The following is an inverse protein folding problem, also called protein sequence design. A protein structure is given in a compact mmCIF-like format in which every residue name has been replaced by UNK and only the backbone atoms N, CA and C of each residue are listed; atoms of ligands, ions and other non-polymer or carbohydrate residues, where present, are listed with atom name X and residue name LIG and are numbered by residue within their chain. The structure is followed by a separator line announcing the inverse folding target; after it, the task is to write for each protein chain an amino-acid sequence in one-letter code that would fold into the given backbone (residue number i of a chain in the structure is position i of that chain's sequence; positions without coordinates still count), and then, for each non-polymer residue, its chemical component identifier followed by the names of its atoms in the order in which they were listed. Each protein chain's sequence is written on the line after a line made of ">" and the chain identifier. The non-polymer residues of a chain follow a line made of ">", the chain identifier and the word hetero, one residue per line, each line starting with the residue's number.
data_IF_599234505332
#
_entry.id   IF_599234505332
#
_cell.length_a   1.000
_cell.length_b   1.000
_cell.length_c   1.000
_cell.angle_alpha   90.00
_cell.angle_beta   90.00
_cell.angle_gamma   90.00
#
_symmetry.space_group_name_H-M   'P 1'
#
loop_
_entity.id
_entity.type
_entity.pdbx_description
1 polymer ?
#
# COMPACT_ATOMS: atom_id res chain seq x y z
N UNK A 1 13.11 6.30 30.52
CA UNK A 1 13.83 6.68 29.36
C UNK A 1 12.90 5.74 28.14
N UNK A 2 12.17 4.10 28.54
CA UNK A 2 11.79 3.16 27.05
C UNK A 2 10.28 3.95 26.80
N UNK A 3 9.82 4.52 27.31
CA UNK A 3 8.29 5.61 26.65
C UNK A 3 8.69 6.83 26.03
N UNK A 4 9.48 7.51 26.04
CA UNK A 4 10.33 8.45 25.56
C UNK A 4 10.89 7.99 24.38
N UNK A 5 11.48 7.25 24.17
CA UNK A 5 11.98 6.39 22.69
C UNK A 5 10.76 6.24 21.83
N UNK A 6 9.68 5.57 22.53
CA UNK A 6 8.50 4.63 21.78
C UNK A 6 7.75 5.82 21.61
N UNK A 7 7.75 6.97 21.80
CA UNK A 7 6.88 8.00 21.42
C UNK A 7 8.22 8.98 20.23
N UNK A 8 9.13 8.87 20.24
CA UNK A 8 10.06 9.06 19.07
C UNK A 8 10.39 8.85 17.89
N UNK A 9 9.81 7.14 18.05
CA UNK A 9 9.65 6.57 16.77
C UNK A 9 8.80 6.86 16.34
N UNK A 10 6.76 6.79 17.07
CA UNK A 10 5.87 7.35 16.59
C UNK A 10 5.86 8.68 15.66
N UNK A 11 6.81 9.40 16.43
CA UNK A 11 6.91 10.82 15.67
C UNK A 11 7.19 10.99 14.27
N UNK A 12 8.38 10.00 14.73
CA UNK A 12 9.41 9.62 12.88
C UNK A 12 8.62 9.27 12.11
N UNK A 13 7.64 7.79 12.18
CA UNK A 13 6.47 7.42 11.14
C UNK A 13 5.85 8.58 10.47
N UNK A 14 5.31 9.67 11.40
CA UNK A 14 4.47 10.52 11.32
C UNK A 14 5.17 11.07 10.06
N UNK A 15 6.35 12.04 10.58
CA UNK A 15 7.30 12.60 9.95
C UNK A 15 7.45 12.26 8.43
N UNK A 16 7.65 10.55 8.32
CA UNK A 16 7.92 10.07 7.08
C UNK A 16 6.44 9.87 6.05
N UNK A 17 5.41 10.05 6.90
CA UNK A 17 4.30 10.34 5.94
C UNK A 17 3.97 11.80 5.55
N UNK A 18 4.50 12.33 6.18
CA UNK A 18 3.96 13.96 5.67
C UNK A 18 5.44 14.42 4.83
N UNK A 19 6.17 14.00 4.87
CA UNK A 19 7.27 14.10 4.34
C UNK A 19 7.11 13.34 2.90
N UNK A 20 6.14 12.35 2.24
CA UNK A 20 5.82 11.71 1.46
C UNK A 20 4.53 12.37 0.43
N UNK A 21 3.76 13.28 1.09
CA UNK A 21 2.71 14.21 1.00
C UNK A 21 3.66 15.46 0.13
N UNK A 22 4.61 15.61 0.82
CA UNK A 22 5.16 17.38 0.59
C UNK A 22 6.20 16.57 -0.35
N UNK A 23 6.63 15.31 -0.71
CA UNK A 23 7.17 15.02 -1.45
C UNK A 23 6.42 14.81 -2.94
N UNK A 24 5.44 13.93 -2.89
CA UNK A 24 4.72 13.82 -4.07
C UNK A 24 3.93 15.27 -4.49
N UNK A 25 3.91 16.32 -3.71
CA UNK A 25 2.94 17.52 -4.45
C UNK A 25 4.29 18.16 -4.59
N UNK A 26 5.45 18.39 -4.32
CA UNK A 26 6.35 19.22 -5.28
C UNK A 26 6.89 17.95 -6.06
N UNK A 27 6.78 17.25 -6.17
CA UNK A 27 7.14 16.40 -7.82
C UNK A 27 6.50 16.87 -8.70
N UNK A 28 5.14 16.64 -8.25
CA UNK A 28 3.46 16.43 -9.30
C UNK A 28 3.83 18.00 -9.97
N UNK A 29 3.99 19.10 -9.10
CA UNK A 29 4.16 20.59 -9.37
C UNK A 29 5.42 20.98 -10.26
N UNK A 30 6.76 19.93 -9.91
CA UNK A 30 7.93 20.29 -10.64
C UNK A 30 7.87 19.80 -12.31
N UNK A 31 7.20 18.45 -12.51
CA UNK A 31 7.03 17.56 -13.74
C UNK A 31 6.33 18.38 -14.65
N UNK A 32 4.38 18.91 -14.37
CA UNK A 32 3.91 19.71 -14.86
C UNK A 32 4.67 20.79 -15.78
N UNK A 33 5.21 21.96 -14.33
CA UNK A 33 6.20 22.68 -15.04
C UNK A 33 7.11 22.12 -16.51
N UNK A 34 7.92 20.70 -16.51
CA UNK A 34 8.09 20.13 -17.95
C UNK A 34 7.29 19.70 -18.71
N UNK A 35 6.03 19.50 -18.62
CA UNK A 35 5.14 19.62 -19.43
C UNK A 35 4.20 18.28 -19.24
N UNK A 36 4.56 17.42 -18.04
CA UNK A 36 4.25 16.07 -17.95
C UNK A 36 2.95 15.94 -17.59
N UNK A 37 2.19 14.85 -17.77
CA UNK A 37 0.76 15.04 -17.50
C UNK A 37 0.33 14.69 -15.99
N UNK A 38 -0.32 15.80 -15.52
CA UNK A 38 -0.83 15.83 -14.12
C UNK A 38 -1.34 14.34 -13.65
N UNK A 39 -2.39 13.96 -14.30
CA UNK A 39 -3.41 12.79 -13.94
C UNK A 39 -1.72 11.17 -13.96
N UNK A 40 -0.79 10.92 -15.13
CA UNK A 40 -0.42 10.10 -14.98
C UNK A 40 0.50 10.30 -13.70
N UNK A 41 1.42 11.29 -13.17
CA UNK A 41 2.51 11.81 -12.00
C UNK A 41 1.03 11.07 -10.92
N UNK A 42 0.21 11.83 -10.95
CA UNK A 42 -0.99 11.71 -9.73
C UNK A 42 -1.06 10.02 -9.42
N UNK A 43 -0.89 9.37 -10.33
CA UNK A 43 -0.83 7.55 -10.21
C UNK A 43 0.28 7.44 -9.67
N UNK A 44 1.18 7.42 -10.56
CA UNK A 44 2.57 7.50 -10.27
C UNK A 44 2.94 7.35 -8.77
N UNK A 45 2.76 9.09 -8.28
CA UNK A 45 3.07 9.09 -6.74
C UNK A 45 1.83 8.45 -5.73
N UNK A 46 0.67 8.14 -5.94
CA UNK A 46 0.15 7.84 -5.03
C UNK A 46 0.08 5.89 -5.30
N UNK A 47 0.46 5.53 -6.14
CA UNK A 47 0.72 4.24 -5.88
C UNK A 47 1.92 3.99 -5.36
N UNK A 48 3.05 4.31 -6.07
CA UNK A 48 4.47 4.01 -4.92
C UNK A 48 3.91 4.26 -3.57
N UNK A 49 3.81 5.37 -3.04
CA UNK A 49 3.81 5.64 -1.73
C UNK A 49 2.50 4.86 -0.86
N UNK A 50 1.80 4.44 -1.63
CA UNK A 50 0.90 3.28 -1.20
C UNK A 50 1.51 2.05 -1.18
N UNK A 51 2.21 1.04 -1.85
CA UNK A 51 3.12 0.10 -2.05
C UNK A 51 4.10 0.07 -1.28
N UNK A 52 5.09 1.29 -1.11
CA UNK A 52 5.78 1.80 0.17
C UNK A 52 5.60 1.22 1.81
N UNK A 53 4.41 1.71 1.79
CA UNK A 53 3.93 2.16 3.13
C UNK A 53 3.65 0.71 3.48
N UNK A 54 3.17 -0.17 2.13
CA UNK A 54 2.66 -1.38 2.42
C UNK A 54 3.82 -2.58 3.25
N UNK A 55 4.88 -2.11 2.11
CA UNK A 55 6.20 -2.89 2.67
C UNK A 55 6.52 -2.91 3.66
N UNK A 56 6.77 -1.58 4.08
CA UNK A 56 7.06 -1.35 5.56
C UNK A 56 6.67 -1.82 6.23
N UNK A 57 5.38 -2.01 6.36
CA UNK A 57 4.49 -2.37 7.35
C UNK A 57 4.68 -3.90 7.61
N UNK A 58 4.70 -4.45 6.32
CA UNK A 58 5.31 -6.10 6.57
C UNK A 58 6.32 -6.13 6.83
N UNK A 59 7.19 -5.30 6.66
CA UNK A 59 8.58 -5.80 7.11
C UNK A 59 9.19 -5.41 8.65
N UNK A 60 7.91 -4.46 8.86
CA UNK A 60 8.64 -4.34 10.49
C UNK A 60 7.32 -5.08 11.41
N UNK A 61 6.48 -6.02 10.24
CA UNK A 61 5.43 -6.71 11.23
C UNK A 61 6.19 -8.18 11.62
N UNK A 62 7.15 -8.63 10.39
CA UNK A 62 7.60 -9.80 10.19
C UNK A 62 8.94 -9.40 11.12
N UNK A 63 9.64 -8.89 10.82
CA UNK A 63 11.10 -8.49 12.06
C UNK A 63 10.75 -8.65 13.75
N UNK A 64 9.47 -7.72 13.90
CA UNK A 64 8.95 -7.26 15.21
C UNK A 64 10.04 -6.90 16.10
N UNK A 65 10.75 -5.56 15.87
CA UNK A 65 12.19 -4.72 16.07
C UNK A 65 11.10 -4.39 17.66
N UNK A 66 12.09 -4.11 18.92
CA UNK A 66 12.16 -4.23 19.95
C UNK A 66 10.69 -2.33 20.10
N UNK A 67 11.37 -2.03 19.69
CA UNK A 67 11.25 -0.18 19.56
C UNK A 67 10.03 0.45 18.62
N UNK A 68 9.86 -0.05 18.00
CA UNK A 68 9.27 0.10 16.83
C UNK A 68 7.41 -0.95 16.85
N UNK A 69 6.95 -1.46 17.74
CA UNK A 69 5.93 -2.42 17.94
C UNK A 69 4.73 -1.87 17.25
N UNK A 70 4.29 -0.30 17.19
CA UNK A 70 3.13 0.01 16.88
C UNK A 70 3.74 0.48 15.19
N UNK A 71 4.57 0.09 14.73
CA UNK A 71 5.27 0.62 13.24
C UNK A 71 4.03 -0.18 12.15
N UNK A 72 3.95 -1.71 12.75
CA UNK A 72 3.03 -2.37 11.33
C UNK A 72 1.51 -2.21 11.38
N UNK A 73 1.18 -1.33 12.49
CA UNK A 73 -0.55 -0.79 12.32
C UNK A 73 -0.49 0.68 11.67
N UNK A 74 0.57 1.47 12.08
CA UNK A 74 0.74 2.95 11.77
C UNK A 74 1.13 2.66 10.60
N UNK A 75 2.40 2.39 10.07
CA UNK A 75 2.52 2.15 8.38
C UNK A 75 1.34 1.82 7.37
N UNK A 76 0.78 0.37 8.09
CA UNK A 76 -0.52 0.24 7.35
C UNK A 76 -1.46 1.00 6.85
N UNK A 77 -1.68 2.30 8.00
CA UNK A 77 -2.88 2.87 8.10
C UNK A 77 -2.62 3.81 6.55
N UNK A 78 -1.07 4.04 6.64
CA UNK A 78 -0.69 5.50 6.03
C UNK A 78 -0.77 5.00 4.59
N UNK A 79 -0.29 3.93 4.28
CA UNK A 79 -0.61 3.08 3.30
C UNK A 79 -1.65 2.49 2.83
N UNK A 80 -2.70 2.47 3.70
CA UNK A 80 -4.60 2.75 3.39
C UNK A 80 -4.68 4.12 3.13
N UNK A 81 -4.22 4.96 3.59
CA UNK A 81 -4.50 6.74 2.97
C UNK A 81 -4.33 6.75 1.59
N UNK A 82 -2.98 5.94 1.47
CA UNK A 82 -2.18 6.52 -0.23
C UNK A 82 -3.14 5.50 -0.87
N UNK A 83 -3.64 3.95 -0.66
CA UNK A 83 -4.28 3.92 -1.59
C UNK A 83 -5.96 3.64 -1.93
N UNK A 84 -6.35 4.50 -1.08
CA UNK A 84 -7.90 5.23 -0.88
C UNK A 84 -7.25 6.37 -2.26
N UNK A 85 -6.88 7.70 -1.44
CA UNK A 85 -5.92 8.04 -2.58
C UNK A 85 -5.67 7.96 -3.99
N UNK A 86 -5.13 6.77 -4.11
CA UNK A 86 -5.19 6.27 -6.02
C UNK A 86 -6.26 5.81 -6.39
N UNK A 87 -6.94 4.88 -5.61
CA UNK A 87 -7.96 4.58 -5.99
C UNK A 87 -8.91 5.82 -6.72
N UNK A 88 -9.28 7.00 -5.49
CA UNK A 88 -10.25 8.49 -6.34
C UNK A 88 -9.29 8.83 -6.81
N UNK A 89 -8.18 9.05 -7.34
CA UNK A 89 -7.28 9.43 -8.73
C UNK A 89 -7.89 8.90 -9.84
N UNK A 90 -8.25 7.53 -9.64
CA UNK A 90 -8.75 6.82 -10.69
C UNK A 90 -9.96 6.73 -10.76
N UNK A 91 -10.96 7.06 -10.09
CA UNK A 91 -12.45 6.57 -9.65
C UNK A 91 -12.93 8.18 -10.55
N UNK A 92 -12.39 9.30 -10.16
CA UNK A 92 -12.38 10.75 -10.17
C UNK A 92 -12.41 10.59 -12.01
N UNK A 93 -10.57 11.02 -11.90
CA UNK A 93 -10.27 11.60 -12.98
C UNK A 93 -10.24 10.12 -14.34
N UNK A 94 -10.30 9.45 -14.23
CA UNK A 94 -10.10 8.47 -15.20
C UNK A 94 -11.45 7.61 -15.54
N UNK A 95 -12.49 7.64 -14.44
CA UNK A 95 -13.64 7.05 -14.80
C UNK A 95 -14.91 7.96 -14.81
N UNK A 96 -14.38 9.36 -14.47
CA UNK A 96 -15.67 10.70 -14.27
C UNK A 96 -17.02 10.52 -13.03
N UNK A 97 -16.44 9.46 -12.40
CA UNK A 97 -17.06 8.69 -11.30
C UNK A 97 -18.21 7.86 -12.03
N UNK A 98 -17.66 6.91 -12.56
CA UNK A 98 -19.18 6.30 -13.44
C UNK A 98 -18.37 5.01 -12.79
N UNK A 99 -19.76 4.41 -11.88
CA UNK A 99 -19.57 3.04 -11.54
C UNK A 99 -19.42 2.16 -12.79
N UNK A 100 -20.18 2.32 -13.77
CA UNK A 100 -20.62 1.46 -14.89
C UNK A 100 -19.10 1.14 -15.84
N UNK A 101 -18.57 2.82 -15.90
CA UNK A 101 -16.68 2.68 -16.97
C UNK A 101 -15.46 1.57 -15.68
N UNK A 102 -16.10 1.77 -14.00
CA UNK A 102 -15.34 1.29 -13.32
C UNK A 102 -15.56 -0.65 -13.43
N UNK A 103 -16.72 -1.05 -13.55
CA UNK A 103 -17.33 -2.49 -13.92
C UNK A 103 -16.54 -2.69 -14.43
N UNK A 104 -16.70 -2.08 -15.80
CA UNK A 104 -16.16 -2.63 -17.20
C UNK A 104 -15.16 -3.01 -16.96
N UNK A 105 -14.01 -1.59 -16.98
CA UNK A 105 -12.59 -2.01 -16.61
C UNK A 105 -11.96 -2.67 -15.55
N UNK A 106 -12.60 -3.79 -14.49
CA UNK A 106 -12.33 -4.40 -13.54
C UNK A 106 -12.70 -5.51 -14.06
N UNK A 107 -13.75 -5.83 -14.35
CA UNK A 107 -13.77 -7.23 -15.01
C UNK A 107 -13.30 -7.34 -16.20
N UNK A 108 -12.58 -6.80 -17.35
CA UNK A 108 -12.18 -6.99 -18.55
C UNK A 108 -10.82 -6.73 -17.90
N UNK A 109 -10.29 -6.28 -17.69
CA UNK A 109 -9.16 -5.82 -17.38
C UNK A 109 -8.24 -6.21 -16.28
N UNK A 110 -7.16 -7.24 -16.21
CA UNK A 110 -6.25 -8.01 -15.21
C UNK A 110 -5.83 -6.90 -14.43
N UNK A 111 -5.12 -5.72 -15.17
CA UNK A 111 -4.22 -4.90 -14.53
C UNK A 111 -5.26 -3.83 -13.61
N UNK A 112 -6.56 -3.59 -13.92
CA UNK A 112 -7.47 -2.58 -13.05
C UNK A 112 -8.15 -3.54 -12.13
N UNK A 113 -8.51 -4.99 -12.55
CA UNK A 113 -9.37 -6.23 -11.54
C UNK A 113 -7.78 -6.29 -10.19
N UNK A 114 -6.71 -6.26 -10.62
CA UNK A 114 -5.87 -6.86 -9.78
C UNK A 114 -5.55 -5.62 -8.61
N UNK A 115 -5.63 -4.45 -9.08
CA UNK A 115 -5.82 -2.87 -8.46
C UNK A 115 -6.65 -3.45 -7.61
N UNK A 116 -7.93 -3.39 -8.30
CA UNK A 116 -9.05 -3.44 -7.27
C UNK A 116 -9.50 -4.39 -6.13
N UNK A 117 -9.14 -5.41 -6.32
CA UNK A 117 -8.84 -6.86 -5.96
C UNK A 117 -7.98 -6.25 -4.07
N UNK A 118 -6.56 -5.92 -4.48
CA UNK A 118 -5.70 -5.20 -3.43
C UNK A 118 -6.22 -4.42 -2.89
N UNK A 119 -7.34 -3.37 -3.40
CA UNK A 119 -7.82 -2.17 -2.58
C UNK A 119 -9.28 -2.47 -2.14
N UNK A 120 -10.20 -3.64 -2.13
CA UNK A 120 -10.74 -4.01 -1.54
C UNK A 120 -10.21 -4.76 0.35
N UNK A 121 -9.02 -5.34 -0.19
CA UNK A 121 -8.37 -5.94 0.80
C UNK A 121 -7.81 -5.32 2.00
N UNK A 122 -7.11 -3.92 1.34
CA UNK A 122 -6.46 -2.95 2.48
C UNK A 122 -7.44 -2.44 2.76
N UNK A 123 -9.08 -1.98 2.16
CA UNK A 123 -9.54 -1.13 2.80
C UNK A 123 -10.46 -1.72 4.07
N UNK A 124 -10.64 -3.04 3.66
CA UNK A 124 -11.40 -4.25 4.93
C UNK A 124 -10.08 -3.91 6.06
N UNK A 125 -8.75 -3.70 5.77
CA UNK A 125 -7.73 -3.72 6.71
C UNK A 125 -8.19 -2.14 7.33
N UNK A 126 -7.90 -1.83 6.95
CA UNK A 126 -8.06 0.07 7.67
C UNK A 126 -9.78 0.09 8.01
N UNK A 127 -10.51 -0.41 7.47
CA UNK A 127 -11.81 -0.36 8.08
C UNK A 127 -11.81 -1.39 9.65
N UNK A 128 -10.89 -2.38 10.00
CA UNK A 128 -10.90 -2.85 10.83
C UNK A 128 -10.35 -2.23 11.68
N UNK A 129 -9.64 -1.07 11.50
CA UNK A 129 -8.86 -0.41 12.66
C UNK A 129 -9.30 0.45 13.04
N UNK A 130 -10.94 0.55 13.24
CA UNK A 130 -12.31 1.18 14.06
C UNK A 130 -12.84 0.18 14.74
N UNK A 131 -13.09 0.67 15.69
CA UNK A 131 -13.99 -0.01 16.86
C UNK A 131 -15.33 -0.64 16.59
N UNK A 132 -15.91 0.03 15.97
CA UNK A 132 -17.30 -0.20 15.18
C UNK A 132 -16.88 -2.11 14.30
N UNK A 133 -15.69 -1.83 13.50
CA UNK A 133 -15.78 -3.09 12.82
C UNK A 133 -14.60 -4.14 13.11
N UNK A 134 -14.79 -4.28 14.62
CA UNK A 134 -13.45 -5.08 15.20
C UNK A 134 -13.61 -6.65 14.63
N UNK A 135 -14.68 -7.09 14.08
CA UNK A 135 -15.69 -8.60 13.11
C UNK A 135 -14.65 -8.54 12.33
N UNK A 136 -14.09 -7.60 11.46
CA UNK A 136 -13.44 -7.61 10.27
C UNK A 136 -11.49 -7.97 10.72
N UNK A 137 -11.58 -7.69 11.67
CA UNK A 137 -9.97 -7.50 12.47
C UNK A 137 -9.27 -9.13 11.53
N UNK A 138 -9.60 -10.24 10.95
CA UNK A 138 -9.07 -11.27 11.04
C UNK A 138 -8.79 -11.30 9.57
N UNK A 139 -9.49 -10.15 8.78
CA UNK A 139 -8.93 -9.80 7.40
C UNK A 139 -7.68 -9.36 7.55
N UNK A 140 -7.03 -8.76 8.51
CA UNK A 140 -5.55 -8.54 8.50
C UNK A 140 -4.61 -9.26 8.26
N UNK A 141 -4.76 -10.70 8.45
CA UNK A 141 -4.45 -11.93 8.03
C UNK A 141 -3.83 -11.92 6.73
N UNK A 142 -4.78 -11.60 5.76
CA UNK A 142 -4.51 -10.72 4.40
C UNK A 142 -3.59 -10.01 3.79
N UNK A 143 -3.03 -9.57 4.95
CA UNK A 143 -1.95 -8.38 4.87
C UNK A 143 -0.55 -9.26 3.68
N UNK A 144 -0.51 -9.64 4.32
CA UNK A 144 0.62 -10.38 3.28
C UNK A 144 0.31 -11.08 1.64
N UNK A 145 -0.73 -11.33 1.39
CA UNK A 145 -1.45 -11.84 0.34
C UNK A 145 -2.06 -10.14 -0.37
N UNK A 146 -2.49 -9.01 0.18
CA UNK A 146 -3.07 -8.05 -0.07
C UNK A 146 -1.67 -7.25 -0.92
N UNK A 147 -0.07 -7.39 0.16
CA UNK A 147 1.03 -6.84 -0.47
C UNK A 147 1.62 -7.70 -1.94
N UNK A 148 1.10 -9.20 -1.98
CA UNK A 148 1.25 -9.69 -3.20
C UNK A 148 0.69 -9.32 -4.54
N UNK A 149 -0.74 -9.36 -4.44
CA UNK A 149 -1.76 -8.72 -5.33
C UNK A 149 -1.03 -7.39 -5.87
N UNK A 150 -1.02 -6.53 -4.91
CA UNK A 150 -0.47 -5.11 -4.86
C UNK A 150 0.88 -4.87 -5.53
N UNK A 151 2.09 -5.87 -5.14
CA UNK A 151 3.39 -5.69 -5.54
C UNK A 151 2.77 -6.28 -7.51
N UNK A 152 1.88 -7.70 -7.55
CA UNK A 152 1.35 -7.58 -8.87
C UNK A 152 0.94 -6.67 -9.93
N UNK A 153 -0.10 -5.77 -9.34
CA UNK A 153 -0.70 -4.71 -9.92
C UNK A 153 0.50 -4.07 -10.14
N UNK A 154 1.59 -3.65 -9.53
CA UNK A 154 2.57 -2.74 -9.67
C UNK A 154 3.08 -2.90 -11.05
N UNK A 155 3.63 -4.23 -10.71
CA UNK A 155 4.44 -4.94 -11.99
C UNK A 155 3.85 -5.44 -13.48
N UNK A 156 2.81 -5.16 -13.72
CA UNK A 156 2.20 -5.27 -14.54
C UNK A 156 1.20 -3.78 -15.01
N UNK A 157 1.55 -2.64 -14.30
CA UNK A 157 1.79 -1.10 -14.76
C UNK A 157 2.67 -1.04 -15.95
N UNK A 158 4.12 -1.63 -15.87
CA UNK A 158 5.16 -1.44 -16.63
C UNK A 158 5.10 -2.65 -17.69
N UNK A 159 4.87 -1.22 -19.16
CA UNK A 159 4.84 -2.04 -20.34
C UNK A 159 6.10 -3.60 -20.78
N UNK A 160 7.20 -3.16 -20.14
CA UNK A 160 8.68 -4.05 -20.13
C UNK A 160 9.08 -3.80 -18.41
N UNK A 161 8.75 -4.42 -17.51
CA UNK A 161 9.22 -4.13 -15.88
C UNK A 161 10.69 -4.60 -16.09
N UNK A 162 10.84 -2.96 -15.06
CA UNK A 162 12.10 -3.31 -14.75
C UNK A 162 12.64 -3.01 -13.54
N UNK A 163 14.07 -2.95 -12.80
CA UNK A 163 14.42 -3.75 -11.88
C UNK A 163 13.36 -3.89 -10.43
N UNK A 164 12.90 -2.16 -10.68
CA UNK A 164 11.92 -2.13 -9.57
C UNK A 164 10.85 -2.84 -8.78
N UNK A 165 10.46 -3.57 -10.49
CA UNK A 165 8.67 -4.14 -10.16
C UNK A 165 8.64 -5.47 -10.01
N UNK A 166 10.36 -5.92 -10.05
CA UNK A 166 10.76 -7.24 -10.26
C UNK A 166 10.89 -7.12 -8.87
N UNK A 167 12.06 -6.37 -8.03
CA UNK A 167 11.68 -6.33 -7.04
C UNK A 167 10.63 -6.03 -5.39
N UNK A 168 10.39 -5.42 -6.15
CA UNK A 168 8.79 -5.08 -5.10
C UNK A 168 7.71 -6.25 -5.25
N UNK A 169 8.02 -7.39 -5.83
CA UNK A 169 7.54 -8.59 -6.60
C UNK A 169 7.85 -9.31 -5.42
N UNK A 170 9.15 -9.49 -5.91
CA UNK A 170 9.66 -10.85 -5.41
C UNK A 170 9.98 -10.38 -3.71
N UNK A 171 10.15 -9.21 -3.38
CA UNK A 171 10.05 -8.91 -1.89
C UNK A 171 8.59 -9.89 -1.18
N UNK A 172 7.63 -9.49 -2.02
CA UNK A 172 6.21 -9.73 -1.54
C UNK A 172 6.67 -11.04 -1.41
N UNK A 173 6.68 -11.92 -2.81
CA UNK A 173 6.63 -13.16 -2.41
C UNK A 173 7.76 -13.96 -1.45
N UNK A 174 8.96 -13.63 -1.51
CA UNK A 174 9.84 -13.67 -0.41
C UNK A 174 8.76 -13.66 1.58
N UNK A 175 8.60 -12.08 1.44
CA UNK A 175 7.64 -12.23 2.88
C UNK A 175 6.37 -13.04 2.92
N UNK A 176 6.02 -13.23 2.27
CA UNK A 176 4.71 -14.40 1.92
C UNK A 176 5.10 -15.46 2.23
N UNK A 177 5.96 -16.11 1.31
CA UNK A 177 6.81 -17.67 1.93
C UNK A 177 7.30 -17.36 3.19
N UNK A 178 8.11 -16.66 3.91
CA UNK A 178 8.62 -16.81 5.21
C UNK A 178 7.59 -16.82 6.26
N UNK A 179 6.50 -16.06 6.23
CA UNK A 179 4.83 -15.78 6.66
C UNK A 179 4.45 -17.49 7.32
N UNK A 180 4.45 -18.06 5.75
CA UNK A 180 3.73 -19.33 6.05
C UNK A 180 4.81 -20.62 6.79
N UNK A 181 5.67 -20.27 6.39
CA UNK A 181 6.94 -21.40 6.56
C UNK A 181 7.29 -21.00 8.02
N UNK A 182 7.37 -20.23 9.06
CA UNK A 182 7.26 -19.95 9.98
C UNK A 182 5.91 -19.93 10.83
N UNK A 183 4.31 -20.54 9.79
CA UNK A 183 3.13 -21.30 10.50
C UNK A 183 3.29 -22.69 10.91
N UNK A 184 4.28 -23.27 9.69
CA UNK A 184 4.21 -24.61 9.98
C UNK A 184 5.60 -25.37 10.63
N UNK A 185 6.51 -24.58 10.85
CA UNK A 185 7.48 -24.96 12.41
C UNK A 185 7.18 -24.37 13.47
N UNK A 186 5.85 -23.64 13.63
CA UNK A 186 5.58 -23.58 14.93
C UNK A 186 4.26 -24.29 15.44
N UNK A 187 3.77 -25.11 14.76
CA UNK A 187 3.42 -26.33 14.57
C UNK A 187 3.59 -27.65 15.40
N UNK A 188 5.07 -28.04 15.49
CA UNK A 188 5.61 -29.43 15.95
C UNK A 188 5.83 -28.88 17.45
#
# INVERSE_FOLDING_TARGET
>A
MMCLKAKFYKNLAFCAFIFSFIFSVSFIVYNIFFGFDLILELYFYTGIFALLFLHLSIIFSLFKFKYTKTYPKLLGLFGGIWVFLHFLVYFVFSKNLSVVKLYEDISTRVFEGSGFVAFIIIFLMFLSSFKRFKKLEKVRKLGYLCLVIASYHYFLSAKVPYIFEYLALGLSLLYFILRYNCYFKGKK
#
